data_IF_163211262261
#
_entry.id   IF_163211262261
#
_cell.length_a   1.000
_cell.length_b   1.000
_cell.length_c   1.000
_cell.angle_alpha   90.00
_cell.angle_beta   90.00
_cell.angle_gamma   90.00
#
_symmetry.space_group_name_H-M   'P 1'
#
loop_
_entity.id
_entity.type
_entity.pdbx_description
1 polymer ?
#
# COMPACT_ATOMS: atom_id res chain seq x y z
N UNK A 1 -8.94 -5.42 9.25
CA UNK A 1 -9.92 -4.07 9.15
C UNK A 1 -8.90 -3.78 7.73
N UNK A 2 -9.05 -3.08 6.36
CA UNK A 2 -7.92 -2.91 5.51
C UNK A 2 -7.18 -1.69 6.13
N UNK A 3 -5.56 -1.98 5.89
CA UNK A 3 -4.71 -1.19 6.16
C UNK A 3 -5.11 0.27 5.81
N UNK A 4 -5.02 1.50 7.03
CA UNK A 4 -5.36 2.88 6.66
C UNK A 4 -4.39 3.74 5.55
N UNK A 5 -3.55 3.29 5.51
CA UNK A 5 -2.20 3.73 4.30
C UNK A 5 -2.32 3.19 3.03
N UNK A 6 -3.57 2.33 2.74
CA UNK A 6 -3.63 1.59 1.44
C UNK A 6 -4.72 2.23 0.48
N UNK A 7 -4.39 3.16 -0.28
CA UNK A 7 -5.04 3.88 -1.19
C UNK A 7 -5.34 2.95 -2.67
N UNK A 8 -5.84 3.56 -3.70
CA UNK A 8 -6.32 2.81 -4.98
C UNK A 8 -6.29 3.82 -6.39
N UNK A 9 -5.10 3.81 -6.87
CA UNK A 9 -4.45 5.13 -7.75
C UNK A 9 -4.99 4.63 -9.37
N UNK A 10 -5.47 5.34 -9.97
CA UNK A 10 -5.70 4.97 -11.39
C UNK A 10 -4.60 5.73 -12.45
N UNK A 11 -3.82 6.45 -12.09
CA UNK A 11 -2.58 7.02 -12.45
C UNK A 11 -1.70 6.82 -12.12
N UNK A 12 -0.26 6.73 -13.30
CA UNK A 12 0.98 6.30 -12.61
C UNK A 12 1.59 7.15 -11.66
N UNK A 13 2.40 7.34 -11.03
CA UNK A 13 3.33 8.35 -10.39
C UNK A 13 4.44 8.91 -11.34
N UNK A 14 4.84 9.28 -10.69
CA UNK A 14 5.86 10.17 -11.74
C UNK A 14 7.22 9.85 -11.70
N UNK A 15 6.93 8.38 -11.45
CA UNK A 15 8.62 7.87 -11.22
C UNK A 15 8.65 6.75 -12.37
N UNK A 16 8.49 6.85 -13.66
CA UNK A 16 8.47 6.03 -14.54
C UNK A 16 7.64 4.74 -15.05
N UNK A 17 6.57 5.22 -15.61
CA UNK A 17 5.66 4.40 -16.76
C UNK A 17 4.74 5.19 -17.69
N UNK A 18 5.27 6.06 -18.84
CA UNK A 18 4.73 6.62 -20.20
C UNK A 18 2.94 7.09 -19.58
N UNK A 19 2.99 8.18 -19.26
CA UNK A 19 1.66 9.15 -19.18
C UNK A 19 0.31 7.93 -19.14
N UNK A 20 0.46 6.99 -18.89
CA UNK A 20 -1.39 6.10 -19.22
C UNK A 20 -1.73 5.97 -18.24
N UNK A 21 -3.20 5.85 -18.05
CA UNK A 21 -3.98 5.59 -17.02
C UNK A 21 -3.83 3.58 -16.78
N UNK A 22 -3.90 3.36 -15.75
CA UNK A 22 -4.10 2.21 -15.52
C UNK A 22 -5.29 1.90 -15.50
N UNK A 23 -5.50 0.71 -16.64
CA UNK A 23 -7.13 0.17 -17.14
C UNK A 23 -7.66 -0.39 -15.48
N UNK A 24 -6.92 -0.77 -14.72
CA UNK A 24 -7.45 -1.08 -13.10
C UNK A 24 -6.53 -0.06 -12.23
N UNK A 25 -7.82 0.37 -10.77
CA UNK A 25 -6.71 0.88 -10.09
C UNK A 25 -5.13 0.02 -9.33
N UNK A 26 -4.33 0.55 -9.24
CA UNK A 26 -3.15 -0.12 -8.54
C UNK A 26 -2.95 0.43 -6.71
N UNK A 27 -2.85 -0.72 -6.23
CA UNK A 27 -2.20 -0.71 -4.27
C UNK A 27 -1.51 0.14 -4.59
N UNK A 28 -1.65 1.39 -3.85
CA UNK A 28 -0.56 2.39 -3.23
C UNK A 28 -0.45 2.47 -2.04
N UNK A 29 0.44 3.21 -1.26
CA UNK A 29 0.59 3.13 -0.04
C UNK A 29 1.42 4.95 0.40
N UNK A 30 0.74 5.21 1.02
CA UNK A 30 0.75 6.62 1.59
C UNK A 30 2.24 6.92 2.53
N UNK A 31 2.86 5.66 3.28
CA UNK A 31 3.01 6.11 4.07
C UNK A 31 4.74 5.76 3.26
N UNK A 32 4.91 4.78 2.03
CA UNK A 32 6.07 4.84 1.73
C UNK A 32 6.14 5.64 0.36
N UNK A 33 5.13 6.01 -0.08
CA UNK A 33 4.99 7.24 -1.21
C UNK A 33 4.92 6.06 -2.76
N UNK A 34 4.60 5.25 -2.48
CA UNK A 34 4.41 4.03 -3.89
C UNK A 34 3.71 3.18 -4.31
N UNK A 35 3.72 2.82 -5.10
CA UNK A 35 2.82 1.75 -5.78
C UNK A 35 3.40 0.36 -4.99
N UNK A 36 2.48 -0.60 -4.55
CA UNK A 36 3.32 -1.74 -4.03
C UNK A 36 2.38 -2.93 -4.77
N UNK A 37 3.14 -4.04 -4.80
CA UNK A 37 3.17 -5.56 -5.10
C UNK A 37 1.71 -5.61 -4.76
N UNK A 38 1.12 -6.37 -5.59
CA UNK A 38 -0.15 -7.18 -5.49
C UNK A 38 0.15 -8.23 -3.93
N UNK A 39 1.10 -8.91 -3.77
CA UNK A 39 0.82 -9.33 -2.46
C UNK A 39 0.98 -8.68 -1.00
N UNK A 40 1.60 -7.65 -1.42
CA UNK A 40 1.48 -6.22 -0.09
C UNK A 40 0.00 -6.03 0.15
N UNK A 41 -0.16 -5.76 -1.23
CA UNK A 41 -1.88 -5.34 -1.05
C UNK A 41 -2.35 -6.40 -0.32
N UNK A 42 -2.41 -7.70 -0.60
CA UNK A 42 -3.17 -8.62 -0.14
C UNK A 42 -2.84 -8.66 1.48
N UNK A 43 -1.81 -8.40 2.15
CA UNK A 43 -1.18 -8.06 2.91
C UNK A 43 -2.33 -6.94 3.92
N UNK A 44 -2.09 -5.87 3.48
CA UNK A 44 -2.78 -4.58 3.88
C UNK A 44 -4.32 -4.58 3.72
N UNK A 45 -4.88 -5.30 2.97
CA UNK A 45 -5.81 -5.79 2.73
C UNK A 45 -6.57 -6.31 3.88
N UNK A 46 -5.94 -7.02 4.67
CA UNK A 46 -6.01 -8.48 5.56
C UNK A 46 -6.87 -9.47 4.98
N UNK A 47 -5.95 -10.05 3.54
CA UNK A 47 -6.74 -10.86 3.19
C UNK A 47 -5.80 -12.51 3.31
N UNK A 48 -6.78 -13.62 3.27
CA UNK A 48 -5.95 -14.60 3.68
C UNK A 48 -5.30 -15.04 5.67
N UNK A 49 -6.28 -14.52 6.02
CA UNK A 49 -5.92 -14.63 7.27
C UNK A 49 -4.25 -13.43 7.99
N UNK A 50 -3.95 -12.97 6.65
CA UNK A 50 -3.08 -11.81 7.22
C UNK A 50 -3.50 -10.61 7.76
N UNK A 51 -2.41 -9.91 8.29
CA UNK A 51 -3.22 -9.00 9.46
C UNK A 51 -1.66 -7.75 9.19
N UNK A 52 -2.10 -6.65 8.36
CA UNK A 52 -1.06 -5.53 8.41
C UNK A 52 -0.72 -4.76 9.88
N UNK A 53 -0.89 -5.32 10.63
CA UNK A 53 -0.24 -4.87 11.94
C UNK A 53 1.06 -5.79 12.59
N UNK A 54 0.56 -6.70 11.98
CA UNK A 54 1.60 -7.96 12.28
C UNK A 54 2.03 -8.30 10.76
N UNK A 55 1.70 -8.67 10.06
CA UNK A 55 2.63 -8.80 8.64
C UNK A 55 3.14 -7.89 7.84
N UNK A 56 2.95 -6.02 8.04
CA UNK A 56 3.03 -5.27 6.56
C UNK A 56 4.54 -4.10 7.81
N UNK A 57 5.52 -4.94 7.56
CA UNK A 57 6.55 -3.98 8.12
C UNK A 57 6.75 -2.51 7.77
N UNK A 58 6.31 -2.05 6.80
CA UNK A 58 5.78 -0.38 6.17
C UNK A 58 4.91 0.08 7.79
N UNK A 59 3.96 -0.60 7.57
CA UNK A 59 3.07 -0.65 8.58
C UNK A 59 3.71 -0.52 10.02
N UNK A 60 4.53 -1.13 10.20
CA UNK A 60 4.71 -1.39 12.17
C UNK A 60 5.88 -0.45 12.14
N UNK A 61 6.59 0.29 10.89
CA UNK A 61 7.56 0.71 11.32
C UNK A 61 7.37 2.16 11.51
N UNK A 62 6.21 2.43 10.49
CA UNK A 62 5.33 3.71 10.90
C UNK A 62 5.03 3.72 12.41
N UNK A 63 3.96 2.74 12.64
CA UNK A 63 3.13 2.79 13.70
C UNK A 63 3.88 2.77 14.89
N UNK A 64 5.42 2.13 15.04
CA UNK A 64 6.41 2.57 16.22
C UNK A 64 6.99 4.23 16.10
N UNK A 65 6.70 4.72 15.38
CA UNK A 65 7.77 6.06 14.73
C UNK A 65 6.57 7.18 15.17
N UNK A 66 5.13 6.34 14.98
CA UNK A 66 3.99 7.65 15.61
C UNK A 66 3.85 7.34 17.00
N UNK A 67 4.35 6.30 17.67
CA UNK A 67 4.22 5.81 19.10
C UNK A 67 4.93 7.63 19.82
N UNK A 68 3.98 7.72 21.01
CA UNK A 68 4.21 8.88 21.69
C UNK A 68 5.54 8.71 22.76
#
# INVERSE_FOLDING_TARGET
MTCPHLEYHQGADDSEASGEDFAVPRAYCTVADRFVQPMRADICNDRYDLDHEQHCAIYREHATSDAP
#
